data_IF_442093378145
#
_entry.id   IF_442093378145
#
_cell.length_a   1.000
_cell.length_b   1.000
_cell.length_c   1.000
_cell.angle_alpha   90.00
_cell.angle_beta   90.00
_cell.angle_gamma   90.00
#
_symmetry.space_group_name_H-M   'P 1'
#
loop_
_entity.id
_entity.type
_entity.pdbx_description
1 polymer ?
#
# COMPACT_ATOMS: atom_id res chain seq x y z
N UNK A 1 8.87 13.84 11.78
CA UNK A 1 7.26 14.50 11.96
C UNK A 1 6.44 13.01 10.90
N UNK A 2 5.58 12.70 11.41
CA UNK A 2 4.98 11.64 11.18
C UNK A 2 4.19 12.14 9.82
N UNK A 3 4.20 10.97 8.90
CA UNK A 3 3.33 11.15 7.40
C UNK A 3 2.79 10.02 7.48
N UNK A 4 1.58 9.65 6.42
CA UNK A 4 0.83 8.73 6.84
C UNK A 4 1.11 8.40 4.88
N UNK A 5 1.14 7.90 4.09
CA UNK A 5 1.33 7.45 2.70
C UNK A 5 -0.27 6.75 2.35
N UNK A 6 -0.83 7.57 1.11
CA UNK A 6 -2.32 6.63 1.22
C UNK A 6 -1.71 5.94 -0.48
N UNK A 7 -1.74 4.61 -0.60
CA UNK A 7 -1.52 4.62 -1.82
C UNK A 7 -2.91 3.66 -2.50
N UNK A 8 -3.24 4.28 -3.79
CA UNK A 8 -4.53 3.93 -4.52
C UNK A 8 -4.44 2.79 -5.69
N UNK A 9 -4.41 1.94 -5.61
CA UNK A 9 -4.49 1.18 -6.83
C UNK A 9 -5.47 0.80 -7.72
N UNK A 10 -5.52 1.81 -8.85
CA UNK A 10 -7.01 1.22 -9.57
C UNK A 10 -6.51 0.25 -10.46
N UNK A 11 -7.75 -1.02 -10.21
CA UNK A 11 -7.65 -2.37 -10.89
C UNK A 11 -7.93 -2.41 -11.98
N UNK A 12 -7.70 -3.25 -13.17
CA UNK A 12 -8.45 -3.48 -14.48
C UNK A 12 -9.98 -4.57 -13.86
N UNK A 13 -10.69 -4.02 -14.90
CA UNK A 13 -12.40 -4.52 -14.13
C UNK A 13 -12.36 -5.60 -13.83
N UNK A 14 -12.72 -6.07 -12.98
CA UNK A 14 -13.28 -7.61 -12.31
C UNK A 14 -12.02 -8.31 -11.97
N UNK A 15 -10.87 -7.93 -11.18
CA UNK A 15 -9.95 -7.86 -11.31
C UNK A 15 -9.47 -8.03 -9.67
N UNK A 16 -9.82 -7.14 -8.86
CA UNK A 16 -10.15 -6.93 -7.61
C UNK A 16 -9.74 -7.99 -6.65
N UNK A 17 -10.61 -8.92 -6.72
CA UNK A 17 -10.54 -9.70 -6.05
C UNK A 17 -9.06 -10.54 -6.09
N UNK A 18 -9.12 -10.94 -7.33
CA UNK A 18 -7.86 -11.68 -7.21
C UNK A 18 -6.63 -10.82 -6.62
N UNK A 19 -6.42 -9.35 -7.20
CA UNK A 19 -5.29 -8.73 -5.83
C UNK A 19 -5.35 -8.65 -4.68
N UNK A 20 -6.56 -8.33 -4.37
CA UNK A 20 -7.02 -8.89 -2.38
C UNK A 20 -6.88 -10.06 -2.23
N UNK A 21 -7.00 -11.39 -3.10
CA UNK A 21 -6.47 -12.48 -2.42
C UNK A 21 -4.47 -12.51 -2.51
N UNK A 22 -3.94 -12.13 -3.74
CA UNK A 22 -2.47 -11.96 -3.68
C UNK A 22 -1.81 -11.09 -2.23
N UNK A 23 -2.57 -9.91 -1.97
CA UNK A 23 -2.30 -8.96 -0.90
C UNK A 23 -2.33 -10.60 0.31
N UNK A 24 -3.53 -10.64 0.68
CA UNK A 24 -3.25 -11.47 1.40
C UNK A 24 -2.90 -12.81 1.58
N UNK A 25 -2.61 -13.43 0.71
CA UNK A 25 -1.96 -15.05 0.66
C UNK A 25 -0.20 -14.36 1.19
N UNK A 26 0.03 -13.43 0.28
CA UNK A 26 1.67 -12.98 -0.10
C UNK A 26 2.21 -11.96 0.55
N UNK A 27 1.14 -10.95 0.00
CA UNK A 27 2.10 -9.22 -0.41
C UNK A 27 2.08 -8.89 1.36
N UNK A 28 0.83 -8.76 1.99
CA UNK A 28 1.04 -7.92 3.27
C UNK A 28 1.90 -8.28 4.24
N UNK A 29 1.87 -10.02 4.30
CA UNK A 29 3.14 -10.05 5.48
C UNK A 29 4.51 -9.51 5.03
N UNK A 30 4.61 -9.65 3.83
CA UNK A 30 6.13 -9.30 3.40
C UNK A 30 6.36 -7.32 3.35
N UNK A 31 5.40 -6.63 2.84
CA UNK A 31 5.06 -5.69 3.02
C UNK A 31 5.08 -4.72 4.62
N UNK A 32 3.88 -5.52 5.38
CA UNK A 32 4.16 -4.93 6.84
C UNK A 32 5.57 -5.24 7.53
N UNK A 33 6.22 -6.56 7.39
CA UNK A 33 7.43 -6.73 7.97
C UNK A 33 8.60 -5.65 7.57
N UNK A 34 8.62 -5.52 6.13
CA UNK A 34 9.40 -4.49 5.84
C UNK A 34 9.17 -3.07 6.11
N UNK A 35 7.76 -2.36 5.78
CA UNK A 35 7.66 -1.03 5.70
C UNK A 35 6.94 -0.76 7.36
N UNK A 36 6.44 -1.56 8.27
CA UNK A 36 5.93 -1.29 9.45
C UNK A 36 4.90 -0.43 9.41
N UNK A 37 4.45 -0.04 10.69
CA UNK A 37 3.67 1.13 10.33
C UNK A 37 1.99 0.92 9.44
N UNK A 38 1.57 -0.07 9.36
CA UNK A 38 0.96 -0.59 8.90
C UNK A 38 -0.63 -0.24 9.23
N UNK A 39 -1.57 0.63 8.45
CA UNK A 39 -2.73 1.37 8.96
C UNK A 39 -4.07 0.60 8.90
N UNK A 40 -4.25 0.05 7.39
CA UNK A 40 -5.35 -0.59 6.79
C UNK A 40 -4.94 -0.66 4.97
N UNK A 41 -6.02 -1.72 4.89
CA UNK A 41 -6.25 -1.51 3.56
C UNK A 41 -7.23 -1.98 3.26
N UNK A 42 -8.27 -1.09 1.90
CA UNK A 42 -9.29 -0.78 1.99
C UNK A 42 -9.88 -0.91 0.19
N UNK A 43 -11.10 -1.52 0.60
CA UNK A 43 -11.32 -1.27 -1.21
C UNK A 43 -13.00 -0.74 -1.62
N UNK A 44 -13.10 -0.08 -2.75
CA UNK A 44 -14.16 0.77 -2.84
C UNK A 44 -15.33 -0.32 -2.77
N UNK A 45 -16.39 0.47 -2.32
CA UNK A 45 -17.71 0.07 -1.97
C UNK A 45 -18.26 1.00 -3.31
N UNK A 46 -18.37 2.62 -2.76
CA UNK A 46 -19.00 3.19 -3.04
C UNK A 46 -18.17 4.13 -4.01
N UNK A 47 -17.76 4.61 -5.11
CA UNK A 47 -16.79 5.49 -5.59
C UNK A 47 -16.34 5.26 -6.38
N UNK A 48 -14.81 5.39 -6.83
CA UNK A 48 -14.21 5.08 -7.80
C UNK A 48 -13.79 3.38 -7.61
N UNK A 49 -14.84 2.64 -8.20
CA UNK A 49 -14.92 1.41 -8.19
C UNK A 49 -13.35 0.35 -8.71
N UNK A 50 -12.83 -0.90 -8.50
CA UNK A 50 -12.27 -1.52 -9.00
C UNK A 50 -10.51 -0.86 -8.07
N UNK A 51 -10.61 -0.39 -7.09
CA UNK A 51 -9.94 0.14 -6.50
C UNK A 51 -9.80 -0.30 -5.30
N UNK A 52 -7.94 -0.47 -5.00
CA UNK A 52 -7.47 -1.06 -3.47
C UNK A 52 -6.72 -0.11 -2.87
N UNK A 53 -6.86 0.29 -2.15
CA UNK A 53 -6.47 1.30 -0.92
C UNK A 53 -5.49 1.13 0.25
N UNK A 54 -3.96 1.00 0.06
CA UNK A 54 -3.22 0.84 1.55
C UNK A 54 -2.99 2.12 2.21
N UNK A 55 -3.02 1.87 3.54
CA UNK A 55 -2.23 3.31 4.10
C UNK A 55 -1.41 3.01 5.21
N UNK A 56 -0.27 3.59 5.11
CA UNK A 56 1.37 3.42 5.85
C UNK A 56 1.71 4.70 6.42
N UNK A 57 1.78 4.47 7.58
CA UNK A 57 2.54 5.31 8.76
C UNK A 57 4.41 5.35 8.55
N UNK A 58 4.82 6.26 9.11
CA UNK A 58 6.15 6.26 9.21
C UNK A 58 6.54 7.67 10.03
N UNK A 59 7.47 7.73 11.08
CA UNK A 59 8.18 8.64 11.54
C UNK A 59 8.97 9.30 10.90
N UNK A 60 9.27 9.85 9.38
CA UNK A 60 9.56 10.50 8.84
C UNK A 60 9.83 10.49 7.36
N UNK A 61 9.88 11.41 6.60
CA UNK A 61 10.55 11.04 4.74
C UNK A 61 11.57 10.16 5.00
N UNK A 62 12.64 10.06 5.84
CA UNK A 62 13.70 9.19 5.73
C UNK A 62 13.49 8.19 5.95
N UNK A 63 12.43 8.54 6.94
CA UNK A 63 12.16 5.75 7.14
C UNK A 63 11.42 5.63 6.43
N UNK A 64 10.87 6.42 6.29
CA UNK A 64 9.90 6.00 4.18
C UNK A 64 10.98 5.29 3.44
N UNK A 65 11.74 6.48 2.96
CA UNK A 65 12.66 6.11 1.96
C UNK A 65 13.36 4.57 2.10
N UNK A 66 13.77 4.93 3.75
CA UNK A 66 14.42 3.67 4.00
C UNK A 66 13.69 2.10 3.70
N UNK A 67 12.81 1.82 4.36
CA UNK A 67 11.59 0.97 4.48
C UNK A 67 11.86 1.13 3.00
N UNK A 68 11.30 1.77 2.24
CA UNK A 68 10.77 1.49 0.54
C UNK A 68 11.82 0.84 0.18
N UNK A 69 13.47 1.35 0.15
CA UNK A 69 14.49 0.92 -0.70
C UNK A 69 14.67 -0.62 -0.34
N UNK A 70 14.19 -0.78 0.96
CA UNK A 70 14.83 -2.18 1.99
C UNK A 70 13.63 -2.70 0.74
N UNK A 71 12.25 -2.85 1.02
CA UNK A 71 11.30 -3.72 0.66
C UNK A 71 11.68 -3.54 -0.89
N UNK A 72 12.00 -2.95 -1.61
CA UNK A 72 12.10 -3.24 -3.23
C UNK A 72 13.46 -4.02 -3.46
N UNK A 73 14.64 -4.30 -2.28
CA UNK A 73 15.53 -4.87 -2.38
C UNK A 73 15.40 -6.40 -2.12
N UNK A 74 14.45 -6.46 -1.79
CA UNK A 74 13.72 -8.01 -1.60
C UNK A 74 13.27 -8.78 -2.57
N UNK A 75 14.02 -9.86 -2.56
CA UNK A 75 13.73 -10.85 -4.01
C UNK A 75 12.15 -11.40 -3.83
N UNK A 76 11.33 -12.09 -2.90
CA UNK A 76 9.97 -11.86 -2.66
C UNK A 76 9.12 -11.31 -3.00
N UNK A 77 9.49 -9.95 -2.44
CA UNK A 77 8.67 -8.91 -3.14
C UNK A 77 9.06 -8.77 -4.46
N UNK A 78 9.94 -8.76 -5.36
CA UNK A 78 9.72 -8.93 -6.59
C UNK A 78 9.26 -9.29 -7.39
N UNK A 79 9.13 -10.95 -6.68
CA UNK A 79 7.96 -12.09 -7.02
C UNK A 79 6.90 -11.75 -7.14
N UNK A 80 6.57 -11.02 -5.78
CA UNK A 80 5.06 -10.48 -5.42
C UNK A 80 4.66 -9.42 -6.73
N UNK A 81 5.48 -8.41 -6.90
CA UNK A 81 4.72 -7.73 -7.76
C UNK A 81 4.66 -8.29 -9.05
N UNK A 82 5.80 -9.24 -9.55
CA UNK A 82 5.67 -9.26 -11.35
C UNK A 82 4.09 -9.83 -11.06
N UNK A 83 3.36 -10.62 -10.30
CA UNK A 83 1.82 -11.38 -9.96
C UNK A 83 0.95 -10.21 -10.27
N UNK A 84 1.21 -9.36 -9.21
CA UNK A 84 0.53 -8.13 -9.24
C UNK A 84 0.38 -6.62 -10.36
N UNK A 85 1.20 -6.52 -10.79
CA UNK A 85 1.02 -5.49 -12.32
C UNK A 85 0.42 -6.30 -12.93
N UNK A 86 -0.03 -6.93 -13.60
CA UNK A 86 -0.67 -6.93 -14.84
C UNK A 86 -2.04 -6.76 -14.62
N UNK A 87 -2.68 -7.02 -13.04
CA UNK A 87 -3.86 -7.08 -12.41
C UNK A 87 -3.93 -4.88 -12.83
N UNK A 88 -3.19 -4.39 -12.42
CA UNK A 88 -2.66 -2.79 -12.06
C UNK A 88 -3.23 -1.93 -13.49
N UNK A 89 -4.00 -1.14 -13.55
CA UNK A 89 -4.38 -0.27 -14.44
C UNK A 89 -3.79 0.95 -14.33
N UNK A 90 -4.19 1.79 -13.09
CA UNK A 90 -3.03 2.85 -12.50
C UNK A 90 -3.03 2.91 -11.16
N UNK A 91 -1.81 4.11 -10.55
CA UNK A 91 -1.92 4.08 -9.17
C UNK A 91 -1.85 5.36 -9.16
N UNK A 92 -2.05 5.95 -7.80
CA UNK A 92 -1.93 7.55 -7.02
C UNK A 92 -1.37 6.92 -5.67
N UNK A 93 -0.42 8.15 -5.36
CA UNK A 93 0.26 8.12 -4.19
C UNK A 93 -0.69 9.64 -3.27
N UNK A 94 -0.71 9.03 -2.16
CA UNK A 94 -0.32 11.14 -1.50
C UNK A 94 0.33 10.32 -0.87
N UNK A 95 0.64 11.77 0.37
CA UNK A 95 1.60 11.99 1.61
C UNK A 95 0.58 12.88 2.46
N UNK A 96 0.30 12.45 3.54
CA UNK A 96 -0.85 12.96 4.46
C UNK A 96 0.14 13.32 5.85
N UNK A 97 -0.31 14.52 6.15
CA UNK A 97 0.13 15.28 7.89
C UNK A 97 -1.01 15.07 8.57
N UNK A 98 -1.22 14.43 9.61
CA UNK A 98 -2.47 14.35 10.99
C UNK A 98 -2.28 15.44 10.91
N UNK A 99 -3.01 16.07 11.46
CA UNK A 99 -3.36 17.04 12.09
C UNK A 99 -3.36 16.86 13.84
N UNK A 100 -2.98 18.08 14.26
CA UNK A 100 -2.94 17.77 16.36
C UNK A 100 -4.34 17.03 16.73
N UNK A 101 -5.41 17.29 16.35
CA UNK A 101 -6.38 16.69 16.97
C UNK A 101 -6.46 15.21 15.85
N UNK A 102 -6.15 14.64 15.20
CA UNK A 102 -5.87 13.50 14.56
C UNK A 102 -6.22 12.34 15.69
N UNK A 103 -6.82 11.34 15.49
CA UNK A 103 -6.57 10.27 16.22
C UNK A 103 -5.66 9.45 15.86
N UNK A 104 -5.11 9.45 14.63
CA UNK A 104 -3.63 8.98 14.10
C UNK A 104 -2.28 10.25 14.07
N UNK A 105 -1.87 9.61 14.91
CA UNK A 105 -0.57 10.32 14.86
C UNK A 105 1.01 9.61 14.80
#
# INVERSE_FOLDING_TARGET
MVIIEQRDYHVHTGRLPELVRLYAEEGIAIQSEVLGGFVGSFTTDIGALSTYTSMWRYDSFAERETRRAALQARDDWKVFLAKIQPLIHTQQNRILTPTSFSALQ
#
